data_IF_972202723902
#
_entry.id   IF_972202723902
#
_cell.length_a   1.000
_cell.length_b   1.000
_cell.length_c   1.000
_cell.angle_alpha   90.00
_cell.angle_beta   90.00
_cell.angle_gamma   90.00
#
_symmetry.space_group_name_H-M   'P 1'
#
loop_
_entity.id
_entity.type
_entity.pdbx_description
1 polymer ?
#
# COMPACT_ATOMS: atom_id res chain seq x y z
N UNK A 1 -19.77 2.01 54.03
CA UNK A 1 -19.06 2.61 53.36
C UNK A 1 -18.23 2.93 51.88
N UNK A 2 -17.93 2.05 51.45
CA UNK A 2 -16.59 2.02 50.47
C UNK A 2 -17.02 1.40 49.27
N UNK A 3 -17.59 2.78 48.48
CA UNK A 3 -18.13 2.96 47.46
C UNK A 3 -17.04 3.60 45.97
N UNK A 4 -17.22 2.82 45.14
CA UNK A 4 -17.12 3.50 43.67
C UNK A 4 -15.81 4.10 43.36
N UNK A 5 -14.91 3.45 43.59
CA UNK A 5 -13.43 4.46 42.85
C UNK A 5 -13.05 3.40 42.16
N UNK A 6 -13.34 2.40 41.83
CA UNK A 6 -12.88 1.42 40.84
C UNK A 6 -13.26 1.34 39.55
N UNK A 7 -14.94 1.34 40.41
CA UNK A 7 -16.13 1.69 39.11
C UNK A 7 -16.22 2.82 37.71
N UNK A 8 -15.68 3.91 38.59
CA UNK A 8 -15.78 4.82 37.47
C UNK A 8 -14.02 5.27 36.73
N UNK A 9 -13.12 4.35 37.69
CA UNK A 9 -11.93 4.13 36.72
C UNK A 9 -12.28 3.08 35.22
N UNK A 10 -12.36 2.07 35.60
CA UNK A 10 -13.35 1.09 34.44
C UNK A 10 -14.00 1.87 33.51
N UNK A 11 -15.15 2.65 33.69
CA UNK A 11 -15.65 3.33 32.71
C UNK A 11 -14.90 4.69 32.01
N UNK A 12 -13.79 5.56 32.59
CA UNK A 12 -13.27 6.36 32.02
C UNK A 12 -12.34 5.60 31.16
N UNK A 13 -11.53 4.16 31.14
CA UNK A 13 -11.03 3.59 30.19
C UNK A 13 -12.12 3.17 29.17
N UNK A 14 -13.28 2.72 29.40
CA UNK A 14 -14.11 2.47 28.04
C UNK A 14 -14.75 3.53 27.38
N UNK A 15 -14.60 4.48 28.09
CA UNK A 15 -15.22 6.12 27.42
C UNK A 15 -13.51 6.38 26.60
N UNK A 16 -12.44 6.14 26.76
CA UNK A 16 -11.36 6.79 26.08
C UNK A 16 -11.42 5.94 25.04
N UNK A 17 -10.96 4.77 25.33
CA UNK A 17 -11.24 3.36 23.74
C UNK A 17 -12.32 3.89 22.64
N UNK A 18 -13.58 3.89 23.14
CA UNK A 18 -14.56 4.90 22.36
C UNK A 18 -14.39 5.92 21.48
N UNK A 19 -13.36 6.81 22.04
CA UNK A 19 -13.39 7.82 21.27
C UNK A 19 -12.16 8.29 20.12
N UNK A 20 -11.17 7.45 20.73
CA UNK A 20 -9.72 7.20 19.53
C UNK A 20 -9.40 6.56 18.14
N UNK A 21 -10.99 6.13 18.18
CA UNK A 21 -11.47 5.76 16.45
C UNK A 21 -12.84 6.19 15.94
N UNK A 22 -12.70 7.27 15.19
CA UNK A 22 -13.43 7.90 14.53
C UNK A 22 -12.97 7.16 12.84
N UNK A 23 -11.43 6.41 12.83
CA UNK A 23 -11.35 6.06 11.63
C UNK A 23 -11.53 4.72 11.66
N UNK A 24 -11.72 3.50 12.26
CA UNK A 24 -12.20 2.56 11.58
C UNK A 24 -13.58 2.21 11.88
N UNK A 25 -14.46 2.61 11.02
CA UNK A 25 -15.89 2.20 10.41
C UNK A 25 -15.22 1.50 9.28
N UNK A 26 -15.25 0.25 8.90
CA UNK A 26 -15.22 -0.64 8.17
C UNK A 26 -14.13 -1.56 8.63
N UNK A 27 -14.39 -3.01 8.97
CA UNK A 27 -14.61 -4.10 8.32
C UNK A 27 -15.36 -4.53 9.21
N UNK A 28 -16.68 -5.36 8.59
CA UNK A 28 -17.52 -6.51 9.57
C UNK A 28 -17.10 -7.78 9.00
N UNK A 29 -16.58 -8.70 9.61
CA UNK A 29 -16.15 -9.51 9.43
C UNK A 29 -17.10 -10.72 9.05
N UNK A 30 -17.54 -10.68 7.62
CA UNK A 30 -18.63 -11.39 7.00
C UNK A 30 -19.49 -10.63 5.65
N UNK A 31 -19.01 -9.99 5.34
CA UNK A 31 -20.17 -8.97 4.10
C UNK A 31 -18.71 -8.07 3.33
N UNK A 32 -17.90 -8.83 2.04
CA UNK A 32 -17.23 -8.32 1.68
C UNK A 32 -15.87 -8.45 1.46
N UNK A 33 -15.02 -9.26 0.82
CA UNK A 33 -13.95 -9.74 0.40
C UNK A 33 -13.65 -8.00 -0.06
N UNK A 34 -12.65 -7.19 0.01
CA UNK A 34 -12.67 -6.32 -0.73
C UNK A 34 -11.09 -6.98 -1.69
N UNK A 35 -11.91 -7.39 -2.43
CA UNK A 35 -10.74 -8.18 -3.45
C UNK A 35 -10.26 -6.85 -4.26
N UNK A 36 -9.41 -6.86 -4.14
CA UNK A 36 -8.23 -5.81 -5.13
C UNK A 36 -7.84 -6.21 -6.31
N UNK A 37 -8.21 -5.92 -7.50
CA UNK A 37 -8.53 -5.89 -9.14
C UNK A 37 -7.14 -5.90 -9.45
N UNK A 38 -6.83 -6.72 -10.44
CA UNK A 38 -5.45 -6.02 -11.27
C UNK A 38 -6.28 -4.83 -12.42
N UNK A 39 -5.09 -4.02 -12.89
CA UNK A 39 -5.43 -3.04 -13.50
C UNK A 39 -6.41 -3.80 -15.10
N UNK A 40 -7.16 -2.98 -15.80
CA UNK A 40 -7.73 -4.00 -16.93
C UNK A 40 -6.79 -3.85 -18.29
N UNK A 41 -5.75 -2.73 -18.31
CA UNK A 41 -5.03 -2.86 -19.23
C UNK A 41 -3.75 -2.17 -18.97
N UNK A 42 -2.78 -1.71 -19.93
CA UNK A 42 -1.73 -1.02 -19.87
C UNK A 42 -1.99 0.49 -19.95
N UNK A 43 -2.98 0.45 -20.50
CA UNK A 43 -3.52 2.35 -20.80
C UNK A 43 -4.21 2.66 -19.45
N UNK A 44 -4.63 2.47 -18.75
CA UNK A 44 -5.48 2.23 -17.12
C UNK A 44 -4.40 2.29 -16.28
N UNK A 45 -3.43 1.19 -16.32
CA UNK A 45 -2.25 1.53 -15.38
C UNK A 45 -1.14 1.97 -15.64
N UNK A 46 -0.56 2.91 -16.98
CA UNK A 46 -0.17 3.92 -17.28
C UNK A 46 -0.72 5.28 -16.78
N UNK A 47 -1.71 5.68 -17.00
CA UNK A 47 -2.78 6.64 -16.60
C UNK A 47 -2.97 6.74 -15.10
N UNK A 48 -3.25 5.73 -14.52
CA UNK A 48 -3.13 5.75 -13.10
C UNK A 48 -1.68 6.37 -12.03
N UNK A 49 -0.51 5.78 -12.88
CA UNK A 49 0.37 5.71 -12.29
C UNK A 49 0.93 7.52 -12.92
N UNK A 50 0.55 7.89 -13.98
CA UNK A 50 0.62 9.10 -14.17
C UNK A 50 0.08 10.40 -13.33
N UNK A 51 -0.85 9.99 -12.59
CA UNK A 51 -1.69 10.53 -11.45
C UNK A 51 -1.21 10.67 -10.04
N UNK A 52 -0.09 9.48 -9.57
CA UNK A 52 -0.32 9.18 -8.82
C UNK A 52 1.32 9.28 -8.34
N UNK A 53 2.16 10.18 -8.84
CA UNK A 53 3.59 10.00 -8.08
C UNK A 53 3.97 10.36 -6.90
N UNK A 54 4.64 9.70 -6.07
CA UNK A 54 5.06 9.83 -4.44
C UNK A 54 6.18 10.42 -3.99
N UNK A 55 6.67 11.71 -4.11
CA UNK A 55 7.59 12.25 -4.20
C UNK A 55 8.12 12.43 -2.85
N UNK A 56 9.56 12.01 -2.58
CA UNK A 56 10.23 12.18 -1.33
C UNK A 56 11.33 12.82 -1.71
N UNK A 57 11.93 13.47 -0.89
CA UNK A 57 13.36 13.89 -0.83
C UNK A 57 14.41 12.97 -1.26
N UNK A 58 15.29 13.53 -2.50
CA UNK A 58 16.79 12.80 -2.76
C UNK A 58 17.12 12.71 -1.36
N UNK A 59 17.78 11.56 -1.14
CA UNK A 59 19.30 11.34 0.01
C UNK A 59 18.53 10.84 1.12
N UNK A 60 17.26 10.57 1.41
CA UNK A 60 16.61 10.52 2.46
C UNK A 60 16.93 8.86 2.70
N UNK A 61 17.28 8.19 2.09
CA UNK A 61 17.91 6.77 2.38
C UNK A 61 16.84 5.48 1.58
N UNK A 62 17.30 4.33 1.83
CA UNK A 62 15.61 3.22 1.42
C UNK A 62 14.66 3.35 2.55
N UNK A 63 14.39 3.85 3.69
CA UNK A 63 13.12 4.05 4.49
C UNK A 63 12.10 4.79 3.78
N UNK A 64 12.55 6.30 3.37
CA UNK A 64 11.71 6.88 2.52
C UNK A 64 11.08 6.62 1.22
N UNK A 65 12.29 5.73 0.35
CA UNK A 65 11.69 5.59 -0.74
C UNK A 65 10.62 4.41 -0.22
N UNK A 66 10.77 3.60 0.56
CA UNK A 66 9.78 2.16 0.79
C UNK A 66 8.58 3.01 1.35
N UNK A 67 8.19 4.15 2.35
CA UNK A 67 7.56 4.81 2.91
C UNK A 67 6.56 5.37 1.59
N UNK A 68 7.19 5.74 0.61
CA UNK A 68 6.68 6.43 -0.52
C UNK A 68 6.14 5.36 -1.52
N UNK A 69 6.35 4.13 -1.12
CA UNK A 69 5.82 2.94 -2.40
C UNK A 69 4.68 2.18 -1.51
N UNK A 70 4.59 2.28 -0.40
CA UNK A 70 3.48 2.37 0.68
C UNK A 70 2.24 3.48 0.43
N UNK A 71 2.79 4.33 0.22
CA UNK A 71 1.70 5.81 0.14
C UNK A 71 1.25 5.20 -1.78
N UNK A 72 1.86 4.83 -2.45
CA UNK A 72 1.43 4.15 -3.76
C UNK A 72 0.59 3.32 -3.63
N UNK A 73 1.13 2.27 -2.51
CA UNK A 73 0.17 0.85 -2.61
C UNK A 73 -1.21 1.32 -1.83
N UNK A 74 -1.28 2.38 -1.14
CA UNK A 74 -2.66 2.70 -0.36
C UNK A 74 -3.39 3.51 -1.32
N UNK A 75 -2.93 4.45 -2.07
CA UNK A 75 -3.76 5.38 -2.78
C UNK A 75 -4.24 3.86 -3.87
N UNK A 76 -3.35 3.41 -4.61
CA UNK A 76 -4.15 2.33 -5.15
C UNK A 76 -5.23 1.10 -4.83
N UNK A 77 -5.18 1.00 -3.79
CA UNK A 77 -5.90 0.25 -3.14
C UNK A 77 -7.55 0.99 -2.43
N UNK A 78 -7.49 2.24 -2.28
CA UNK A 78 -8.32 2.95 -2.52
C UNK A 78 -9.08 3.39 -3.28
N UNK A 79 -8.60 3.19 -4.53
CA UNK A 79 -9.42 3.13 -5.89
C UNK A 79 -9.67 1.95 -6.18
N UNK A 80 -9.03 0.60 -5.45
CA UNK A 80 -9.67 -0.60 -5.59
C UNK A 80 -8.70 -1.68 -6.53
N UNK A 81 -7.64 -1.03 -7.09
CA UNK A 81 -6.44 -1.70 -7.43
C UNK A 81 -5.51 -2.32 -6.26
N UNK A 82 -4.91 -3.39 -6.58
CA UNK A 82 -3.61 -4.17 -6.79
C UNK A 82 -2.54 -3.62 -6.46
N UNK A 83 -1.70 -3.17 -5.70
CA UNK A 83 -0.14 -2.29 -6.22
C UNK A 83 0.87 -3.44 -5.19
N UNK A 84 2.00 -3.83 -5.46
CA UNK A 84 2.64 -4.30 -4.22
C UNK A 84 4.08 -2.93 -4.13
N UNK A 85 4.51 -2.76 -2.90
CA UNK A 85 5.36 -1.91 -2.53
C UNK A 85 6.37 -3.16 -2.05
N UNK A 86 7.57 -3.78 -2.99
CA UNK A 86 8.70 -4.36 -2.63
C UNK A 86 9.97 -3.77 -2.15
N UNK A 87 10.55 -4.65 -1.43
CA UNK A 87 12.23 -4.11 -1.30
C UNK A 87 12.94 -5.09 -1.29
N UNK A 88 14.14 -5.11 -2.28
CA UNK A 88 14.79 -6.24 -2.80
C UNK A 88 16.06 -5.83 -2.37
N UNK A 89 17.35 -6.37 -1.69
CA UNK A 89 19.01 -6.72 -1.90
C UNK A 89 18.95 -7.06 -3.31
N UNK A 90 19.52 -5.76 -3.94
CA UNK A 90 19.98 -5.53 -4.83
C UNK A 90 21.17 -6.77 -5.09
N UNK A 91 20.76 -7.43 -6.35
CA UNK A 91 21.64 -8.67 -7.01
C UNK A 91 23.14 -8.15 -6.86
N UNK A 92 24.18 -8.80 -6.64
CA UNK A 92 25.64 -8.44 -6.52
C UNK A 92 26.33 -7.40 -6.08
N UNK A 93 25.24 -6.78 -4.60
CA UNK A 93 26.34 -5.24 -4.31
C UNK A 93 25.00 -5.12 -2.81
N UNK A 94 26.28 -6.33 -1.91
CA UNK A 94 25.55 -6.09 -0.52
C UNK A 94 25.28 -4.66 0.39
N UNK A 95 24.18 -4.68 0.87
CA UNK A 95 23.60 -3.68 1.63
C UNK A 95 22.85 -2.35 0.72
N UNK A 96 22.77 -2.55 -0.49
CA UNK A 96 22.02 -1.65 -1.24
C UNK A 96 21.09 -2.36 -1.49
N UNK A 97 19.96 -1.63 -1.73
CA UNK A 97 18.42 -2.09 -1.98
C UNK A 97 17.80 -1.27 -3.01
N UNK A 98 16.80 -2.08 -3.84
CA UNK A 98 15.77 -1.66 -4.84
C UNK A 98 14.54 -1.34 -4.06
N UNK A 99 13.46 -0.25 -4.82
CA UNK A 99 12.62 -0.21 -3.88
C UNK A 99 11.51 -0.10 -4.76
N UNK A 100 10.45 -0.61 -5.70
CA UNK A 100 9.44 -0.52 -6.60
C UNK A 100 8.64 -0.46 -6.19
N UNK A 101 7.47 -0.31 -7.37
CA UNK A 101 5.69 -0.61 -7.20
C UNK A 101 5.71 -1.99 -8.32
N UNK A 102 4.64 -2.65 -8.00
CA UNK A 102 4.27 -3.72 -8.85
C UNK A 102 2.89 -3.84 -9.19
N UNK A 103 2.43 -3.84 -10.53
CA UNK A 103 0.93 -4.23 -10.74
C UNK A 103 0.57 -5.04 -11.72
N UNK A 104 -0.24 -5.86 -11.86
CA UNK A 104 -0.66 -6.80 -12.65
C UNK A 104 -1.27 -5.57 -14.06
N UNK A 105 -1.64 -5.84 -15.53
CA UNK A 105 -1.95 -5.25 -16.01
C UNK A 105 -2.11 -6.09 -17.76
N UNK A 106 -3.85 -6.87 -18.32
CA UNK A 106 -3.77 -7.70 -19.16
C UNK A 106 -2.89 -8.54 -19.01
N UNK A 107 -2.89 -8.95 -17.88
CA UNK A 107 -1.76 -10.23 -17.71
C UNK A 107 -0.15 -9.66 -17.65
N UNK A 108 0.33 -8.76 -17.42
CA UNK A 108 1.81 -8.60 -17.83
C UNK A 108 1.68 -8.12 -16.46
N UNK A 109 2.96 -8.38 -15.80
CA UNK A 109 3.20 -7.32 -14.79
C UNK A 109 4.41 -6.14 -15.06
N UNK A 110 3.90 -5.08 -14.08
CA UNK A 110 4.85 -4.29 -14.41
C UNK A 110 5.93 -3.37 -13.27
N UNK A 111 6.49 -2.73 -13.25
CA UNK A 111 7.28 -2.48 -12.44
C UNK A 111 7.68 -0.64 -12.63
N UNK A 112 7.74 -0.03 -11.53
CA UNK A 112 7.67 1.61 -11.21
C UNK A 112 8.63 2.09 -10.10
N UNK A 113 9.58 3.29 -9.93
CA UNK A 113 9.57 3.90 -9.00
C UNK A 113 8.63 4.42 -8.14
N UNK A 114 8.75 4.52 -7.07
CA UNK A 114 7.03 5.74 -6.31
C UNK A 114 7.12 6.89 -7.04
N UNK A 115 8.37 7.50 -7.35
CA UNK A 115 8.19 8.94 -7.94
C UNK A 115 8.33 9.21 -9.02
N UNK A 116 7.98 7.99 -9.83
CA UNK A 116 8.02 7.71 -11.61
C UNK A 116 6.60 7.99 -11.72
N UNK A 117 6.38 9.10 -12.80
CA UNK A 117 4.84 9.36 -13.56
C UNK A 117 4.79 8.39 -14.86
N UNK A 118 5.70 6.81 -14.67
CA UNK A 118 5.58 6.16 -16.02
C UNK A 118 6.04 4.77 -15.37
N UNK A 119 5.41 3.47 -15.96
CA UNK A 119 5.65 2.09 -15.41
C UNK A 119 6.57 1.05 -17.11
N UNK A 120 7.04 0.49 -16.29
CA UNK A 120 8.02 -0.30 -17.25
C UNK A 120 7.24 -2.14 -17.12
N UNK A 121 7.70 -2.55 -18.23
CA UNK A 121 7.29 -4.12 -18.56
C UNK A 121 8.37 -4.74 -17.44
N UNK A 122 7.80 -5.47 -16.89
CA UNK A 122 8.42 -6.72 -16.09
C UNK A 122 8.84 -8.00 -16.78
N UNK A 123 7.25 -8.83 -16.82
CA UNK A 123 7.24 -9.89 -17.40
C UNK A 123 5.94 -9.77 -18.25
N UNK A 124 5.74 -10.31 -19.65
CA UNK A 124 4.92 -10.87 -20.28
C UNK A 124 3.91 -11.39 -19.56
N UNK A 125 2.60 -11.29 -20.35
CA UNK A 125 1.91 -12.23 -19.27
C UNK A 125 2.15 -14.05 -20.12
N UNK A 126 2.48 -13.92 -21.27
CA UNK A 126 3.01 -15.30 -21.88
C UNK A 126 4.64 -15.90 -20.94
N UNK A 127 5.29 -15.06 -19.86
CA UNK A 127 6.31 -15.22 -19.12
C UNK A 127 5.56 -15.72 -18.03
N UNK A 128 4.43 -15.18 -17.28
CA UNK A 128 3.76 -15.78 -15.89
C UNK A 128 2.95 -17.09 -16.29
N UNK A 129 2.57 -17.70 -17.25
CA UNK A 129 1.93 -18.94 -17.71
C UNK A 129 2.56 -19.66 -17.15
N UNK A 130 1.99 -21.26 -16.42
CA UNK A 130 3.24 -21.88 -15.66
C UNK A 130 3.36 -23.31 -16.39
#
# INVERSE_FOLDING_TARGET
MKCSTRLLVWLAILLLVATILPGCSLLKPGEGKCSLKDFPDYETLSAWVKSHPQSFKEGSGMGAWYAAALAVQREAAADGYLVSAAVIEKPGTEGEYLVWCTALADGSLYWWHPEESKCNLMFTAEALEP
#
